data_IF_797193821595
#
_entry.id   IF_797193821595
#
_cell.length_a   1.000
_cell.length_b   1.000
_cell.length_c   1.000
_cell.angle_alpha   90.00
_cell.angle_beta   90.00
_cell.angle_gamma   90.00
#
_symmetry.space_group_name_H-M   'P 1'
#
loop_
_entity.id
_entity.type
_entity.pdbx_description
1 polymer ?
#
# COMPACT_ATOMS: atom_id res chain seq x y z
N UNK A 1 -11.48 5.89 -1.90
CA UNK A 1 -10.63 7.41 -1.81
C UNK A 1 -9.27 6.61 -1.48
N UNK A 2 -8.21 7.15 -2.01
CA UNK A 2 -6.87 6.12 -2.16
C UNK A 2 -6.00 6.79 -1.16
N UNK A 3 -5.23 6.27 -0.13
CA UNK A 3 -4.37 6.99 1.04
C UNK A 3 -2.91 5.76 0.09
N UNK A 4 -1.87 6.58 0.46
CA UNK A 4 -0.62 6.17 -0.16
C UNK A 4 0.56 5.82 1.26
N UNK A 5 0.32 4.33 1.50
CA UNK A 5 1.54 4.09 2.35
C UNK A 5 2.94 4.01 2.31
N UNK A 6 3.66 4.17 2.91
CA UNK A 6 4.75 4.02 2.84
C UNK A 6 5.52 3.06 4.01
N UNK A 7 6.37 2.25 3.86
CA UNK A 7 6.89 1.32 4.43
C UNK A 7 7.64 1.38 5.34
N UNK A 8 6.93 2.22 6.66
CA UNK A 8 7.47 3.22 7.89
C UNK A 8 6.50 2.47 9.11
N UNK A 9 6.47 2.13 9.99
CA UNK A 9 5.55 2.11 10.77
C UNK A 9 5.49 3.58 11.45
N UNK A 10 3.94 3.62 12.09
CA UNK A 10 3.40 5.00 12.44
C UNK A 10 4.08 6.24 11.71
N UNK A 11 3.93 5.88 10.30
CA UNK A 11 4.01 7.32 10.07
C UNK A 11 3.26 7.16 8.32
N UNK A 12 2.34 8.23 8.62
CA UNK A 12 1.28 8.45 7.89
C UNK A 12 2.13 9.45 6.53
N UNK A 13 2.27 9.78 5.84
CA UNK A 13 2.73 11.09 4.74
C UNK A 13 1.82 12.19 4.98
N UNK A 14 0.61 11.40 4.13
CA UNK A 14 -0.80 12.31 4.71
C UNK A 14 -2.00 11.88 4.78
N UNK A 15 -2.95 12.25 5.37
CA UNK A 15 -4.05 11.56 5.65
C UNK A 15 -5.15 11.62 4.20
N UNK A 16 -6.70 11.39 4.24
CA UNK A 16 -7.83 11.79 3.13
C UNK A 16 -8.14 12.95 3.32
N UNK A 17 -8.02 13.97 5.09
CA UNK A 17 -8.34 15.05 5.20
C UNK A 17 -7.21 16.48 4.55
N UNK A 18 -5.83 15.97 4.59
CA UNK A 18 -4.94 16.42 4.10
C UNK A 18 -5.01 16.90 2.07
N UNK A 19 -4.97 18.03 1.79
CA UNK A 19 -4.86 18.44 0.21
C UNK A 19 -6.35 18.51 -0.65
N UNK A 20 -6.21 19.10 -1.01
CA UNK A 20 -7.75 19.19 -1.74
C UNK A 20 -7.32 19.14 -3.11
N UNK A 21 -6.89 19.55 -3.77
CA UNK A 21 -6.28 19.85 -5.55
C UNK A 21 -5.10 18.45 -5.40
N UNK A 22 -5.40 18.49 -7.14
CA UNK A 22 -4.02 17.40 -7.47
C UNK A 22 -2.93 18.53 -7.56
N UNK A 23 -2.58 19.00 -7.63
CA UNK A 23 -1.43 20.21 -7.56
C UNK A 23 -0.44 20.16 -6.21
N UNK A 24 -1.56 19.99 -5.05
CA UNK A 24 -0.89 20.18 -3.98
C UNK A 24 -0.31 18.43 -3.78
N UNK A 25 -1.25 17.89 -4.07
CA UNK A 25 -1.05 16.02 -3.75
C UNK A 25 0.40 15.94 -4.75
N UNK A 26 0.51 16.07 -6.46
CA UNK A 26 2.00 16.02 -6.80
C UNK A 26 2.77 16.47 -6.18
N UNK A 27 3.02 18.02 -5.73
CA UNK A 27 4.17 18.70 -5.53
C UNK A 27 4.69 18.35 -3.90
N UNK A 28 3.05 17.44 -2.56
CA UNK A 28 3.91 16.78 -1.96
C UNK A 28 4.36 15.42 -2.09
N UNK A 29 4.11 14.46 -2.94
CA UNK A 29 4.73 13.67 -3.48
C UNK A 29 6.13 13.36 -3.71
N UNK A 30 6.81 14.92 -4.71
CA UNK A 30 7.85 15.12 -4.67
C UNK A 30 8.77 15.77 -3.67
N UNK A 31 8.17 15.85 -2.38
CA UNK A 31 9.15 16.51 -1.34
C UNK A 31 9.27 14.61 -0.46
N UNK A 32 8.49 13.80 -0.58
CA UNK A 32 8.49 12.91 0.21
C UNK A 32 10.41 12.47 -0.22
N UNK A 33 11.16 12.42 0.95
CA UNK A 33 12.49 12.29 0.99
C UNK A 33 12.73 10.71 0.38
N UNK A 34 13.99 10.88 0.00
CA UNK A 34 14.56 9.41 -0.18
C UNK A 34 15.07 9.79 1.71
N UNK A 35 14.66 9.22 2.58
CA UNK A 35 14.58 8.48 3.86
C UNK A 35 15.54 6.96 2.97
N UNK A 36 17.03 7.33 4.09
CA UNK A 36 17.22 5.67 4.39
C UNK A 36 16.04 4.75 4.41
N UNK A 37 15.56 3.84 3.20
CA UNK A 37 14.78 2.69 3.91
C UNK A 37 15.56 1.45 4.76
N UNK A 38 14.80 1.10 5.32
CA UNK A 38 15.70 -0.24 6.13
C UNK A 38 15.78 -1.63 5.07
N UNK A 39 16.91 -2.12 4.84
CA UNK A 39 16.92 -3.11 4.47
C UNK A 39 15.55 -4.35 4.32
N UNK A 40 15.20 -4.45 3.48
CA UNK A 40 13.92 -5.27 3.05
C UNK A 40 12.65 -5.29 3.61
N UNK A 41 11.94 -3.90 3.90
CA UNK A 41 10.77 -3.24 4.72
C UNK A 41 9.17 -4.58 4.29
N UNK A 42 9.26 -4.91 5.58
CA UNK A 42 7.87 -5.67 5.72
C UNK A 42 6.39 -4.83 4.72
N UNK A 43 5.93 -5.25 3.70
CA UNK A 43 4.67 -4.50 3.68
C UNK A 43 3.72 -4.53 4.31
N UNK A 44 3.38 -5.99 5.60
CA UNK A 44 2.82 -6.08 6.54
C UNK A 44 2.79 -4.45 7.44
N UNK A 45 3.64 -4.10 7.80
CA UNK A 45 3.96 -2.84 8.68
C UNK A 45 3.22 -1.55 7.88
N UNK A 46 3.09 -1.36 6.78
CA UNK A 46 2.51 -0.23 5.90
C UNK A 46 0.82 -0.38 6.12
N UNK A 47 0.66 -2.01 6.15
CA UNK A 47 -0.85 -2.39 5.73
C UNK A 47 -1.18 -2.09 7.19
N UNK A 48 -0.26 -2.29 8.49
CA UNK A 48 -1.03 -1.79 10.13
C UNK A 48 -1.33 -0.85 10.31
N UNK A 49 -0.01 0.56 9.82
CA UNK A 49 -0.73 1.47 9.49
C UNK A 49 -1.24 2.24 9.24
N UNK A 50 -2.43 1.49 7.69
CA UNK A 50 -3.79 1.57 7.58
C UNK A 50 -4.84 1.07 8.13
N UNK A 51 -5.07 0.17 8.50
CA UNK A 51 -5.54 -0.49 9.30
C UNK A 51 -5.65 0.41 10.58
N UNK A 52 -4.99 0.93 11.19
CA UNK A 52 -4.95 1.69 12.43
C UNK A 52 -5.46 3.50 12.34
N UNK A 53 -5.12 3.94 11.12
CA UNK A 53 -5.34 5.20 10.84
C UNK A 53 -6.06 5.58 9.81
N UNK A 54 -5.47 5.47 8.46
CA UNK A 54 -6.30 5.76 7.65
C UNK A 54 -7.40 5.42 7.11
N UNK A 55 -8.30 4.48 7.81
CA UNK A 55 -9.81 3.97 7.60
C UNK A 55 -10.49 4.50 8.83
N UNK A 56 -10.01 5.77 9.29
CA UNK A 56 -10.98 6.22 10.68
C UNK A 56 -11.33 7.70 10.28
N UNK A 57 -12.25 8.06 10.40
CA UNK A 57 -13.38 9.07 9.71
C UNK A 57 -12.14 10.35 10.52
N UNK A 58 -11.74 11.07 11.39
CA UNK A 58 -10.99 11.68 11.69
C UNK A 58 -9.29 11.93 10.85
N UNK A 59 -9.39 11.14 10.38
CA UNK A 59 -8.49 11.08 8.75
C UNK A 59 -8.62 11.26 7.55
N UNK A 60 -10.25 12.02 7.28
CA UNK A 60 -11.07 11.99 6.52
C UNK A 60 -11.54 10.88 5.60
N UNK A 61 -11.52 9.88 6.01
CA UNK A 61 -12.00 8.32 5.56
C UNK A 61 -13.65 8.72 5.64
N UNK A 62 -14.08 8.08 4.66
CA UNK A 62 -15.55 8.15 3.97
C UNK A 62 -16.39 6.85 3.84
N UNK A 63 -16.91 6.33 5.69
CA UNK A 63 -17.68 5.23 5.47
C UNK A 63 -18.65 4.57 4.18
N UNK A 64 -19.11 5.55 3.85
CA UNK A 64 -20.29 5.16 2.92
C UNK A 64 -19.59 5.24 1.13
N UNK A 65 -18.33 5.43 1.52
CA UNK A 65 -17.45 5.53 -0.24
C UNK A 65 -16.28 4.03 -0.06
N UNK A 66 -16.46 3.26 -1.30
CA UNK A 66 -15.51 2.17 -1.22
C UNK A 66 -14.24 2.59 -0.84
N UNK A 67 -13.30 1.82 -0.15
CA UNK A 67 -11.85 2.62 -0.28
C UNK A 67 -11.08 1.67 -1.03
N UNK A 68 -10.16 2.06 -1.39
CA UNK A 68 -8.93 1.37 -2.60
C UNK A 68 -7.20 1.65 -1.60
N UNK A 69 -6.92 0.33 -1.52
CA UNK A 69 -5.33 0.64 -0.83
C UNK A 69 -4.47 -0.04 -2.36
N UNK A 70 -3.42 0.73 -2.40
CA UNK A 70 -2.40 0.17 -3.31
C UNK A 70 -1.19 0.48 -2.42
N UNK A 71 -0.96 -0.74 -2.90
CA UNK A 71 0.75 -1.55 -1.94
C UNK A 71 1.30 -1.17 -2.88
N UNK A 72 3.01 -0.78 -3.23
CA UNK A 72 4.18 -0.97 -3.59
C UNK A 72 4.98 -1.83 -2.87
N UNK A 73 5.47 -2.52 -3.41
CA UNK A 73 6.51 -3.01 -2.58
C UNK A 73 7.84 -3.44 -3.67
N UNK A 74 9.02 -4.19 -3.14
CA UNK A 74 10.31 -4.44 -3.74
C UNK A 74 10.65 -5.50 -3.14
N UNK A 75 10.33 -5.93 -1.60
CA UNK A 75 10.37 -6.82 -0.49
C UNK A 75 9.49 -8.13 -0.76
N UNK A 76 10.16 -9.25 -0.12
CA UNK A 76 9.99 -10.24 0.57
C UNK A 76 9.27 -10.63 1.81
N UNK A 77 7.79 -11.14 2.33
CA UNK A 77 7.74 -11.47 3.66
C UNK A 77 8.26 -12.41 3.82
N UNK A 78 8.79 -12.87 3.28
CA UNK A 78 9.39 -14.55 3.98
C UNK A 78 10.70 -14.27 5.12
N UNK A 79 11.26 -12.64 4.46
CA UNK A 79 12.83 -12.59 5.44
C UNK A 79 11.86 -11.44 6.52
N UNK A 80 11.10 -12.09 7.34
CA UNK A 80 10.70 -11.32 8.47
C UNK A 80 11.89 -11.51 9.24
N UNK A 81 13.13 -11.00 9.63
CA UNK A 81 13.99 -10.53 9.98
C UNK A 81 14.34 -9.40 9.95
N UNK A 82 14.22 -8.29 10.92
CA UNK A 82 14.66 -6.91 11.07
C UNK A 82 13.94 -5.91 12.44
N UNK A 83 14.61 -4.91 12.45
CA UNK A 83 13.70 -3.77 13.12
C UNK A 83 12.12 -3.57 12.60
N UNK A 84 12.04 -3.48 11.61
CA UNK A 84 10.38 -3.37 11.97
C UNK A 84 9.58 -4.04 10.81
N UNK A 85 9.16 -5.00 12.08
CA UNK A 85 7.75 -6.28 12.12
C UNK A 85 6.43 -5.50 12.40
N UNK A 86 5.74 -6.07 11.55
CA UNK A 86 4.02 -5.88 11.62
C UNK A 86 3.91 -6.28 12.95
N UNK A 87 3.40 -5.51 14.03
CA UNK A 87 3.25 -5.01 15.27
C UNK A 87 1.49 -6.91 15.40
N UNK A 88 1.43 -7.19 14.70
CA UNK A 88 -0.13 -7.98 14.39
C UNK A 88 0.78 -9.48 13.52
N UNK A 89 -0.31 -10.04 13.88
CA UNK A 89 -0.18 -11.64 12.72
C UNK A 89 -0.61 -10.93 11.43
N UNK A 90 -0.27 -11.73 10.23
CA UNK A 90 -0.40 -11.50 9.18
C UNK A 90 -1.48 -11.70 9.22
N UNK A 91 -1.83 -13.10 9.57
CA UNK A 91 -3.72 -13.52 9.42
C UNK A 91 -4.77 -12.17 9.65
N UNK A 92 -4.31 -11.89 11.08
CA UNK A 92 -5.21 -10.51 11.23
C UNK A 92 -4.94 -9.24 10.77
N UNK A 93 -4.07 -9.11 10.10
CA UNK A 93 -3.82 -7.96 9.43
C UNK A 93 -4.79 -8.01 8.14
N UNK A 94 -5.13 -9.34 7.27
CA UNK A 94 -5.92 -9.94 5.92
C UNK A 94 -6.82 -9.80 6.48
N UNK A 95 -7.54 -10.12 7.59
CA UNK A 95 -8.56 -10.04 7.77
C UNK A 95 -9.28 -8.75 8.13
N UNK A 96 -8.91 -7.76 8.83
CA UNK A 96 -8.82 -6.46 8.99
C UNK A 96 -8.68 -5.74 7.23
N UNK A 97 -7.54 -5.78 6.70
CA UNK A 97 -7.40 -5.51 5.28
C UNK A 97 -8.74 -5.86 4.15
N UNK A 98 -9.05 -6.62 4.35
CA UNK A 98 -10.25 -7.52 3.06
C UNK A 98 -12.02 -7.04 3.82
N UNK A 99 -11.55 -6.59 5.30
CA UNK A 99 -12.68 -6.29 5.83
C UNK A 99 -12.77 -4.71 5.47
N UNK A 100 -12.47 -4.19 5.44
CA UNK A 100 -11.75 -2.52 5.48
C UNK A 100 -11.85 -2.40 3.46
N UNK A 101 -11.36 -3.01 3.06
CA UNK A 101 -11.36 -2.74 1.46
C UNK A 101 -11.31 -3.82 0.74
N UNK A 102 -12.44 -3.92 -0.08
CA UNK A 102 -12.56 -5.03 -1.31
C UNK A 102 -11.31 -4.60 -2.77
N UNK A 103 -10.84 -3.45 -2.42
CA UNK A 103 -9.77 -2.89 -3.50
C UNK A 103 -8.69 -3.05 -3.48
N UNK A 104 -7.66 -4.03 -2.72
CA UNK A 104 -6.70 -3.91 -2.63
C UNK A 104 -5.30 -4.32 -3.86
N UNK A 105 -4.93 -3.07 -4.08
CA UNK A 105 -4.13 -3.48 -5.71
C UNK A 105 -2.49 -3.50 -4.77
N UNK A 106 -1.85 -4.68 -5.53
CA UNK A 106 -0.56 -4.83 -5.24
C UNK A 106 0.42 -4.87 -6.29
N UNK A 107 1.24 -4.03 -5.95
CA UNK A 107 2.78 -3.93 -6.99
C UNK A 107 3.78 -4.66 -6.71
N UNK A 108 4.71 -5.97 -6.38
CA UNK A 108 5.39 -6.69 -6.55
C UNK A 108 6.90 -6.00 -7.64
N UNK A 109 7.81 -5.36 -7.48
CA UNK A 109 8.69 -4.56 -8.13
C UNK A 109 10.06 -5.69 -7.71
N UNK A 110 10.68 -6.03 -9.16
CA UNK A 110 12.14 -6.84 -8.96
C UNK A 110 12.20 -8.19 -8.43
N UNK A 111 13.35 -9.09 -8.60
CA UNK A 111 12.98 -10.15 -8.78
C UNK A 111 12.93 -11.36 -7.34
N UNK A 112 12.95 -10.61 -6.42
CA UNK A 112 12.84 -10.83 -4.86
C UNK A 112 11.45 -11.07 -4.62
N UNK A 113 10.78 -10.66 -5.35
CA UNK A 113 8.85 -10.61 -4.56
C UNK A 113 8.40 -12.24 -4.89
N UNK A 114 8.55 -12.37 -3.98
CA UNK A 114 7.39 -14.11 -3.93
C UNK A 114 6.01 -13.43 -3.96
N UNK A 115 5.19 -14.42 -5.40
CA UNK A 115 3.97 -14.18 -5.47
C UNK A 115 2.85 -14.49 -4.69
N UNK A 116 3.32 -15.97 -4.19
CA UNK A 116 2.08 -16.61 -3.13
C UNK A 116 1.79 -15.47 -2.00
N UNK A 117 3.42 -14.79 -1.94
CA UNK A 117 3.20 -13.56 -0.25
C UNK A 117 1.95 -12.08 -0.80
N UNK A 118 2.21 -11.85 -1.90
CA UNK A 118 1.60 -11.17 -2.29
C UNK A 118 0.23 -10.95 -2.86
N UNK A 119 0.09 -12.19 -3.24
CA UNK A 119 -1.35 -12.92 -3.46
C UNK A 119 -1.98 -13.06 -2.45
N UNK A 120 -1.99 -13.48 -1.17
CA UNK A 120 -2.74 -13.33 0.07
C UNK A 120 -2.89 -11.64 0.29
N UNK A 121 -2.26 -10.74 -0.07
CA UNK A 121 -2.68 -9.04 0.64
C UNK A 121 -3.71 -8.66 -0.89
N UNK A 122 -3.56 -9.04 -2.34
CA UNK A 122 -4.35 -8.56 -3.25
C UNK A 122 -5.41 -9.76 -3.08
N UNK A 123 -6.76 -8.39 -3.33
CA UNK A 123 -8.28 -8.61 -3.36
C UNK A 123 -7.95 -10.47 -4.29
N UNK A 124 -7.24 -9.83 -6.01
CA UNK A 124 -7.63 -10.89 -6.40
C UNK A 124 -6.18 -11.26 -7.50
N UNK A 125 -6.06 -12.50 -8.17
CA UNK A 125 -4.82 -12.04 -9.16
C UNK A 125 -5.20 -11.11 -9.91
N UNK A 126 -6.34 -10.47 -10.31
CA UNK A 126 -6.14 -9.26 -11.63
C UNK A 126 -5.86 -8.15 -10.80
N UNK A 127 -5.97 -7.99 -9.46
CA UNK A 127 -4.87 -6.79 -8.86
C UNK A 127 -3.68 -7.05 -7.83
N UNK A 128 -2.77 -7.98 -8.55
CA UNK A 128 -1.36 -8.52 -8.47
C UNK A 128 -0.89 -8.49 -9.27
N UNK A 129 0.33 -6.91 -9.72
CA UNK A 129 0.88 -6.74 -10.67
C UNK A 129 2.47 -7.18 -10.14
N UNK A 130 3.14 -8.05 -10.82
CA UNK A 130 4.38 -8.35 -10.62
C UNK A 130 5.49 -7.79 -12.25
N UNK A 131 6.08 -6.79 -11.33
CA UNK A 131 7.14 -6.12 -12.58
C UNK A 131 8.36 -6.41 -12.26
N UNK A 132 9.19 -6.82 -13.56
CA UNK A 132 10.75 -6.83 -13.03
C UNK A 132 11.19 -5.52 -12.82
N UNK A 133 11.05 -4.37 -13.07
CA UNK A 133 11.72 -3.39 -12.40
C UNK A 133 10.98 -2.11 -13.05
N UNK A 134 11.04 -1.18 -11.94
CA UNK A 134 10.45 -0.05 -11.76
C UNK A 134 9.97 0.75 -13.68
N UNK A 135 10.93 0.95 -14.39
CA UNK A 135 10.24 1.37 -15.32
C UNK A 135 8.82 0.51 -16.36
N UNK A 136 8.45 -0.50 -15.93
CA UNK A 136 7.10 -0.82 -16.36
C UNK A 136 6.11 -0.39 -15.25
N UNK A 137 6.14 0.59 -14.46
CA UNK A 137 5.09 0.40 -13.42
C UNK A 137 4.27 2.10 -14.27
N UNK A 138 4.48 2.85 -15.49
CA UNK A 138 3.39 3.31 -15.67
C UNK A 138 2.63 2.51 -16.94
N UNK A 139 3.29 1.28 -17.16
CA UNK A 139 2.04 0.75 -18.14
C UNK A 139 0.94 -0.37 -16.94
N UNK A 140 1.79 -0.69 -15.91
CA UNK A 140 0.94 -1.31 -15.03
C UNK A 140 -0.07 -0.56 -14.03
N UNK A 141 0.18 0.77 -13.98
CA UNK A 141 -0.59 1.97 -13.43
C UNK A 141 -1.82 2.15 -14.08
N UNK A 142 -2.07 2.00 -16.00
CA UNK A 142 -2.98 2.45 -16.73
C UNK A 142 -3.96 0.82 -16.45
N UNK A 143 -3.47 -0.30 -16.11
CA UNK A 143 -4.50 -1.44 -16.35
C UNK A 143 -4.91 -1.35 -14.80
N UNK A 144 -4.14 -1.13 -13.43
CA UNK A 144 -4.68 -0.51 -12.13
C UNK A 144 -5.54 0.09 -12.12
N UNK A 145 -5.60 1.82 -12.69
CA UNK A 145 -6.78 2.50 -12.99
C UNK A 145 -7.89 1.34 -13.26
N UNK A 146 -8.21 0.90 -14.09
CA UNK A 146 -9.12 -0.17 -14.51
C UNK A 146 -9.98 -0.45 -13.01
N UNK A 147 -9.27 -1.12 -12.62
CA UNK A 147 -9.72 -1.75 -11.36
C UNK A 147 -10.28 -0.42 -10.28
N UNK A 148 -9.89 0.64 -10.31
CA UNK A 148 -9.96 1.85 -9.23
C UNK A 148 -11.22 2.74 -9.54
N UNK A 149 -11.48 2.79 -11.25
CA UNK A 149 -12.32 3.78 -12.03
C UNK A 149 -13.50 3.08 -12.20
N UNK A 150 -14.16 2.84 -11.56
CA UNK A 150 -15.78 1.61 -11.91
C UNK A 150 -16.81 2.59 -11.74
#
# INVERSE_FOLDING_TARGET
>A
MTALLLNKPDTIIWDLDGHYTKTEMINHLQIIQKEVWPPNPDPLVGLTTYIRHANDVSFGNRHDKADVVILLTTGNTADHSGFWLASMSKGYILDKLHGLSNNVIVFGIGHRVQRSNLREIATDDEHLFLLNNVYELPSYAERAKRHICV
#
